data_IF_465976043940
#
_entry.id   IF_465976043940
#
_cell.length_a   1.000
_cell.length_b   1.000
_cell.length_c   1.000
_cell.angle_alpha   90.00
_cell.angle_beta   90.00
_cell.angle_gamma   90.00
#
_symmetry.space_group_name_H-M   'P 1'
#
loop_
_entity.id
_entity.type
_entity.pdbx_description
1 polymer ?
#
# COMPACT_ATOMS: atom_id res chain seq x y z
N UNK A 1 -52.97 -60.48 18.34
CA UNK A 1 -53.33 -59.27 17.99
C UNK A 1 -51.91 -58.24 18.12
N UNK A 2 -51.19 -57.25 17.03
CA UNK A 2 -51.70 -56.63 16.39
C UNK A 2 -51.12 -56.96 15.41
N UNK A 3 -51.50 -55.95 13.86
CA UNK A 3 -50.61 -56.12 12.84
C UNK A 3 -49.69 -54.92 12.47
N UNK A 4 -48.83 -55.13 11.62
CA UNK A 4 -47.94 -54.26 10.86
C UNK A 4 -49.43 -52.84 10.07
N UNK A 5 -48.60 -51.41 10.33
CA UNK A 5 -48.72 -50.43 9.59
C UNK A 5 -47.56 -49.39 9.09
N UNK A 6 -46.87 -49.94 8.07
CA UNK A 6 -45.85 -49.09 6.88
C UNK A 6 -46.36 -48.14 6.49
N UNK A 7 -46.32 -47.17 6.59
CA UNK A 7 -46.97 -45.63 5.33
C UNK A 7 -45.66 -46.03 4.34
N UNK A 8 -46.38 -45.63 3.52
CA UNK A 8 -45.53 -45.30 1.91
C UNK A 8 -45.59 -43.82 1.80
N UNK A 9 -44.63 -42.98 1.76
CA UNK A 9 -44.74 -41.57 1.53
C UNK A 9 -44.57 -41.98 -0.11
N UNK A 10 -45.40 -41.13 -0.92
CA UNK A 10 -45.65 -41.46 -2.25
C UNK A 10 -44.62 -40.82 -3.17
N UNK A 11 -44.11 -41.36 -4.00
CA UNK A 11 -43.01 -40.93 -5.24
C UNK A 11 -44.01 -40.41 -6.31
N UNK A 12 -44.01 -38.68 -6.34
CA UNK A 12 -45.13 -38.15 -7.07
C UNK A 12 -44.64 -36.80 -7.31
N UNK A 13 -43.46 -36.55 -8.24
CA UNK A 13 -43.19 -34.81 -8.81
C UNK A 13 -42.11 -35.37 -9.80
N UNK A 14 -42.27 -35.48 -10.95
CA UNK A 14 -41.50 -36.01 -11.88
C UNK A 14 -42.15 -34.79 -12.77
N UNK A 15 -41.65 -34.13 -13.62
CA UNK A 15 -41.87 -34.00 -14.93
C UNK A 15 -43.00 -32.51 -15.11
N UNK A 16 -42.32 -31.20 -14.97
CA UNK A 16 -42.56 -29.96 -15.97
C UNK A 16 -41.51 -29.36 -16.25
N UNK A 17 -41.01 -30.35 -17.58
CA UNK A 17 -40.33 -29.57 -18.81
C UNK A 17 -41.13 -28.96 -19.57
N UNK A 18 -41.56 -27.69 -19.92
CA UNK A 18 -41.76 -26.56 -20.73
C UNK A 18 -40.87 -25.58 -21.39
N UNK A 19 -40.43 -25.77 -22.43
CA UNK A 19 -40.34 -24.80 -23.62
C UNK A 19 -40.22 -23.72 -24.15
N UNK A 20 -39.56 -23.16 -24.46
CA UNK A 20 -39.78 -22.08 -24.84
C UNK A 20 -38.44 -21.75 -25.79
N UNK A 21 -39.01 -22.58 -26.93
CA UNK A 21 -38.47 -22.18 -28.43
C UNK A 21 -39.02 -20.71 -28.87
N UNK A 22 -38.25 -19.97 -29.43
CA UNK A 22 -38.43 -18.77 -30.07
C UNK A 22 -37.36 -18.70 -30.80
N UNK A 23 -37.32 -19.09 -32.19
CA UNK A 23 -36.28 -18.31 -33.27
C UNK A 23 -36.39 -16.66 -33.27
N UNK A 24 -35.18 -15.88 -34.22
CA UNK A 24 -34.98 -16.91 -35.27
C UNK A 24 -33.42 -15.85 -35.49
N UNK A 25 -32.50 -17.00 -35.95
CA UNK A 25 -31.63 -16.39 -37.08
C UNK A 25 -31.17 -15.21 -37.04
N UNK A 26 -29.79 -14.44 -36.80
CA UNK A 26 -28.68 -13.85 -37.68
C UNK A 26 -27.42 -13.72 -37.52
N UNK A 27 -26.49 -14.49 -38.06
CA UNK A 27 -25.07 -13.33 -37.97
C UNK A 27 -24.13 -14.33 -37.05
N UNK A 28 -23.14 -15.74 -37.11
CA UNK A 28 -22.04 -15.78 -36.63
C UNK A 28 -21.18 -14.97 -37.06
N UNK A 29 -20.77 -14.17 -36.74
CA UNK A 29 -19.89 -13.09 -36.63
C UNK A 29 -19.34 -11.90 -35.92
N UNK A 30 -18.33 -12.32 -34.84
CA UNK A 30 -18.28 -11.16 -33.92
C UNK A 30 -19.07 -11.11 -33.05
N UNK A 31 -18.52 -11.93 -31.67
CA UNK A 31 -19.18 -11.23 -30.56
C UNK A 31 -17.63 -11.71 -29.60
N UNK A 32 -17.48 -9.81 -29.61
CA UNK A 32 -16.31 -9.31 -28.75
C UNK A 32 -17.25 -9.72 -27.39
N UNK A 33 -15.89 -9.58 -26.22
CA UNK A 33 -16.57 -10.15 -25.16
C UNK A 33 -17.32 -9.14 -24.11
N UNK A 34 -18.44 -8.61 -24.09
CA UNK A 34 -19.23 -7.98 -22.98
C UNK A 34 -18.94 -8.25 -21.96
N UNK A 35 -18.23 -7.74 -21.34
CA UNK A 35 -18.63 -7.54 -19.58
C UNK A 35 -19.23 -6.81 -19.48
N UNK A 36 -20.81 -7.57 -19.34
CA UNK A 36 -21.59 -6.69 -18.21
C UNK A 36 -21.81 -7.35 -16.85
N UNK A 37 -21.14 -6.90 -15.90
CA UNK A 37 -21.01 -7.07 -14.79
C UNK A 37 -21.25 -5.39 -14.00
N UNK A 38 -22.41 -5.42 -13.21
CA UNK A 38 -22.30 -4.05 -12.52
C UNK A 38 -21.65 -3.31 -11.36
N UNK A 39 -19.75 -3.39 -11.77
CA UNK A 39 -19.07 -2.66 -10.88
C UNK A 39 -18.78 -1.30 -11.96
N UNK A 40 -18.42 -0.66 -11.20
CA UNK A 40 -18.42 0.96 -11.89
C UNK A 40 -16.79 0.84 -13.14
N UNK A 41 -17.61 0.61 -14.45
CA UNK A 41 -16.40 0.40 -15.67
C UNK A 41 -16.06 1.85 -16.09
N UNK A 42 -16.18 2.89 -15.10
CA UNK A 42 -15.91 4.23 -15.91
C UNK A 42 -13.97 4.45 -15.62
N UNK A 43 -13.89 4.29 -14.20
CA UNK A 43 -12.32 4.53 -13.54
C UNK A 43 -11.69 3.13 -14.42
N UNK A 44 -11.00 3.41 -15.91
CA UNK A 44 -9.84 3.10 -15.99
C UNK A 44 -8.75 2.77 -15.21
N UNK A 45 -7.75 2.24 -15.49
CA UNK A 45 -6.59 2.41 -14.33
C UNK A 45 -5.57 4.12 -14.24
N UNK A 46 -6.23 4.27 -15.75
CA UNK A 46 -5.74 5.62 -16.06
C UNK A 46 -6.36 6.90 -15.34
N UNK A 47 -7.81 6.94 -15.18
CA UNK A 47 -8.45 7.45 -14.64
C UNK A 47 -7.99 7.49 -13.01
N UNK A 48 -7.82 6.23 -12.90
CA UNK A 48 -7.76 6.04 -11.18
C UNK A 48 -6.62 7.14 -10.57
N UNK A 49 -5.36 6.29 -11.48
CA UNK A 49 -3.77 7.22 -11.29
C UNK A 49 -4.19 8.97 -10.86
N UNK A 50 -5.25 9.49 -12.33
CA UNK A 50 -4.90 11.04 -12.91
C UNK A 50 -5.82 11.61 -11.27
N UNK A 51 -6.82 10.50 -10.90
CA UNK A 51 -7.70 11.21 -9.41
C UNK A 51 -6.35 11.04 -7.95
N UNK A 52 -5.50 9.80 -8.41
CA UNK A 52 -5.11 9.65 -6.97
C UNK A 52 -3.88 10.60 -6.87
N UNK A 53 -3.23 11.20 -8.25
CA UNK A 53 -2.03 11.78 -8.28
C UNK A 53 -2.17 13.36 -7.80
N UNK A 54 -3.78 13.81 -8.27
CA UNK A 54 -3.83 14.62 -7.61
C UNK A 54 -4.67 15.21 -5.93
N UNK A 55 -4.81 14.37 -5.48
CA UNK A 55 -4.38 14.03 -4.46
C UNK A 55 -3.36 13.46 -3.81
N UNK A 56 -2.40 13.66 -4.15
CA UNK A 56 -1.21 13.37 -3.76
C UNK A 56 -0.12 14.76 -4.24
N UNK A 57 -0.74 15.32 -5.09
CA UNK A 57 0.26 16.34 -6.09
C UNK A 57 0.22 17.40 -5.20
N UNK A 58 -0.25 18.03 -3.81
CA UNK A 58 0.52 19.39 -2.95
C UNK A 58 2.04 19.20 -2.52
N UNK A 59 2.69 18.55 -3.12
CA UNK A 59 4.17 18.46 -2.69
C UNK A 59 4.95 19.41 -3.57
N UNK A 60 5.53 20.15 -2.92
CA UNK A 60 6.65 20.91 -3.55
C UNK A 60 7.93 20.40 -3.41
N UNK A 61 8.49 20.79 -4.51
CA UNK A 61 9.76 20.20 -5.50
C UNK A 61 10.89 20.05 -4.67
N UNK A 62 10.65 20.50 -3.50
CA UNK A 62 12.12 20.66 -3.02
C UNK A 62 12.37 20.19 -1.40
N UNK A 63 11.49 19.27 -0.93
CA UNK A 63 11.51 18.49 0.72
C UNK A 63 12.18 17.44 0.49
N UNK A 64 12.96 17.10 1.12
CA UNK A 64 13.39 16.00 1.43
C UNK A 64 12.26 14.55 2.02
N UNK A 65 12.03 13.52 1.21
CA UNK A 65 11.13 12.23 1.03
C UNK A 65 11.02 12.33 2.37
N UNK A 66 10.17 13.28 3.20
CA UNK A 66 9.85 12.76 4.64
C UNK A 66 8.22 12.24 4.53
N UNK A 67 8.34 10.87 4.65
CA UNK A 67 6.65 10.37 4.50
C UNK A 67 6.10 10.87 5.86
N UNK A 68 5.13 11.82 5.40
CA UNK A 68 4.52 12.19 6.85
C UNK A 68 2.91 11.29 6.97
N UNK A 69 3.33 10.67 7.71
CA UNK A 69 2.09 9.82 8.49
C UNK A 69 1.39 10.64 8.45
N UNK A 70 0.13 11.08 8.01
CA UNK A 70 -1.36 12.08 8.71
C UNK A 70 -2.07 12.05 9.76
N UNK A 71 -2.20 10.14 9.42
CA UNK A 71 -3.92 9.93 10.58
C UNK A 71 -3.13 8.60 11.61
N UNK A 72 -3.18 8.57 12.42
CA UNK A 72 -2.85 7.48 13.22
C UNK A 72 -4.48 7.10 13.96
N UNK A 73 -4.64 6.05 13.91
CA UNK A 73 -6.15 5.20 13.73
C UNK A 73 -5.88 4.57 15.51
N UNK A 74 -7.08 4.00 16.28
CA UNK A 74 -6.73 3.74 17.35
C UNK A 74 -6.04 2.16 17.74
N UNK A 75 -5.44 1.56 18.56
CA UNK A 75 -4.94 0.39 19.05
C UNK A 75 -6.13 -0.73 18.11
N UNK A 76 -7.33 -0.55 18.19
CA UNK A 76 -8.54 -1.71 17.57
C UNK A 76 -8.51 -1.69 16.82
N UNK A 77 -8.22 -0.49 15.75
CA UNK A 77 -8.28 -0.06 14.15
C UNK A 77 -6.89 -0.39 13.63
N UNK A 78 -6.19 -0.19 14.35
CA UNK A 78 -4.52 -0.72 14.00
C UNK A 78 -4.22 -2.42 13.72
N UNK A 79 -5.10 -2.93 14.73
CA UNK A 79 -4.95 -4.42 14.87
C UNK A 79 -5.76 -4.81 12.80
N UNK A 80 -7.11 -3.99 13.16
CA UNK A 80 -8.02 -4.27 11.96
C UNK A 80 -6.73 -4.17 10.26
N UNK A 81 -6.34 -3.05 10.44
CA UNK A 81 -4.80 -3.36 9.49
C UNK A 81 -4.13 -4.01 9.26
N UNK A 82 -3.58 -4.69 10.48
CA UNK A 82 -2.78 -5.48 10.48
C UNK A 82 -3.44 -6.87 10.21
N UNK A 83 -4.63 -7.16 10.20
CA UNK A 83 -5.06 -8.12 9.42
C UNK A 83 -5.75 -7.97 8.16
N UNK A 84 -5.33 -6.79 7.50
CA UNK A 84 -5.78 -6.51 6.23
C UNK A 84 -4.91 -7.10 5.55
N UNK A 85 -3.56 -6.30 6.15
CA UNK A 85 -1.97 -6.83 5.60
C UNK A 85 -1.74 -8.26 5.41
N UNK A 86 -1.98 -9.16 6.18
CA UNK A 86 -1.77 -10.67 6.08
C UNK A 86 -2.87 -11.33 5.27
N UNK A 87 -4.67 -10.82 4.72
CA UNK A 87 -5.21 -11.48 3.68
C UNK A 87 -4.65 -10.58 2.98
N UNK A 88 -3.77 -9.21 2.18
CA UNK A 88 -3.82 -9.07 1.32
C UNK A 88 -2.25 -9.89 0.76
N UNK A 89 -1.36 -10.09 1.68
CA UNK A 89 -0.45 -11.05 1.84
C UNK A 89 -0.56 -12.59 1.02
N UNK A 90 -1.61 -13.04 1.86
CA UNK A 90 -2.22 -14.21 1.13
C UNK A 90 -2.87 -14.32 -0.39
N UNK A 91 -3.61 -13.13 -0.57
CA UNK A 91 -3.78 -13.27 -1.84
C UNK A 91 -2.49 -13.00 -2.95
N UNK A 92 -1.34 -11.76 -2.29
CA UNK A 92 -0.42 -11.71 -3.20
C UNK A 92 0.11 -13.36 -3.52
N UNK A 93 0.11 -13.88 -2.70
CA UNK A 93 1.20 -15.12 -2.53
C UNK A 93 0.68 -16.10 -3.30
N UNK A 94 -0.91 -16.34 -3.10
CA UNK A 94 -1.46 -17.34 -4.05
C UNK A 94 -1.27 -16.41 -5.77
N UNK A 95 -1.09 -15.71 -5.87
CA UNK A 95 -1.12 -15.34 -7.23
C UNK A 95 -0.17 -15.33 -8.13
N UNK A 96 0.38 -14.86 -6.93
CA UNK A 96 2.72 -15.33 -7.48
C UNK A 96 2.96 -17.11 -8.05
N UNK A 97 1.70 -17.89 -7.19
CA UNK A 97 2.25 -19.49 -7.37
C UNK A 97 0.88 -19.58 -8.73
N UNK A 98 0.19 -18.78 -9.39
CA UNK A 98 -0.94 -19.10 -10.31
C UNK A 98 -1.68 -19.63 -9.83
N UNK A 99 -2.26 -19.58 -8.54
CA UNK A 99 -3.16 -20.44 -8.01
C UNK A 99 -4.18 -19.04 -7.47
N UNK A 100 -5.81 -19.33 -7.54
CA UNK A 100 -6.98 -18.42 -6.74
C UNK A 100 -7.69 -19.28 -6.02
N UNK A 101 -7.13 -20.18 -5.05
CA UNK A 101 -7.19 -20.84 -3.76
C UNK A 101 -8.75 -20.26 -3.08
N UNK A 102 -7.81 -19.82 -2.07
CA UNK A 102 -9.33 -18.72 -1.04
C UNK A 102 -9.22 -17.70 -0.92
N UNK A 103 -8.90 -16.53 -2.15
CA UNK A 103 -8.77 -15.39 -2.65
C UNK A 103 -10.22 -14.97 -2.61
N UNK A 104 -11.25 -15.52 -2.41
CA UNK A 104 -12.69 -15.24 -1.79
C UNK A 104 -12.61 -14.69 -0.42
N UNK A 105 -12.15 -15.84 0.59
CA UNK A 105 -12.23 -15.61 1.97
C UNK A 105 -11.11 -14.68 2.34
N UNK A 106 -10.04 -14.65 1.74
CA UNK A 106 -8.83 -13.32 2.19
C UNK A 106 -9.61 -11.92 1.26
N UNK A 107 -10.35 -12.36 0.52
CA UNK A 107 -10.96 -10.65 0.07
C UNK A 107 -12.22 -10.16 0.69
N UNK A 108 -13.06 -11.04 1.34
CA UNK A 108 -13.86 -11.38 2.42
C UNK A 108 -13.04 -10.52 3.58
N UNK A 109 -12.25 -11.22 4.10
CA UNK A 109 -11.79 -10.73 5.43
C UNK A 109 -11.28 -9.10 5.08
N UNK A 110 -10.74 -8.52 3.75
CA UNK A 110 -10.59 -7.57 3.99
C UNK A 110 -11.77 -6.17 3.32
N UNK A 111 -12.89 -6.80 3.20
CA UNK A 111 -14.31 -5.83 2.96
C UNK A 111 -14.64 -5.67 4.13
N UNK A 112 -14.77 -6.80 5.48
CA UNK A 112 -15.06 -6.96 6.40
C UNK A 112 -14.43 -6.04 7.54
N UNK A 113 -13.04 -5.77 7.27
CA UNK A 113 -11.96 -5.52 8.23
C UNK A 113 -12.12 -4.11 8.02
N UNK A 114 -12.24 -3.45 7.08
CA UNK A 114 -12.20 -2.28 6.27
C UNK A 114 -13.42 -1.64 6.15
N UNK A 115 -14.35 -2.20 6.66
CA UNK A 115 -15.63 -1.28 6.87
C UNK A 115 -15.66 -0.98 8.59
N UNK A 116 -15.19 -1.84 9.28
CA UNK A 116 -14.91 -1.74 10.66
C UNK A 116 -14.12 -1.10 10.66
N UNK A 117 -12.80 -0.44 10.21
CA UNK A 117 -11.62 0.79 9.76
C UNK A 117 -12.57 1.66 10.02
N UNK A 118 -13.50 1.96 8.91
CA UNK A 118 -14.61 3.25 8.41
C UNK A 118 -14.87 3.84 10.01
N UNK A 119 -15.78 2.76 10.62
CA UNK A 119 -16.43 3.34 11.84
C UNK A 119 -15.71 4.23 12.39
N UNK A 120 -14.01 4.30 12.41
CA UNK A 120 -13.01 5.57 13.29
C UNK A 120 -12.80 6.17 12.23
N UNK A 121 -13.00 7.50 12.45
CA UNK A 121 -12.30 8.88 11.98
C UNK A 121 -10.98 9.43 13.06
N UNK A 122 -9.98 8.81 12.62
CA UNK A 122 -8.91 9.60 13.45
C UNK A 122 -9.11 11.12 13.83
N UNK A 123 -8.42 10.99 14.90
CA UNK A 123 -8.78 12.57 15.85
C UNK A 123 -7.93 13.54 15.10
N UNK A 124 -6.51 13.52 14.38
CA UNK A 124 -5.58 14.10 13.98
C UNK A 124 -6.13 15.13 12.56
N UNK A 125 -7.15 13.77 11.83
CA UNK A 125 -7.56 13.79 10.84
C UNK A 125 -9.20 13.75 10.23
N UNK A 126 -9.32 15.02 10.86
CA UNK A 126 -11.33 15.06 10.86
C UNK A 126 -11.63 14.95 9.59
N UNK A 127 -11.07 15.15 8.23
CA UNK A 127 -11.74 14.83 7.36
C UNK A 127 -10.98 13.29 6.52
N UNK A 128 -10.34 12.58 7.25
CA UNK A 128 -9.77 11.88 6.44
C UNK A 128 -10.33 11.07 5.60
N UNK A 129 -11.24 10.56 5.79
CA UNK A 129 -12.29 9.96 4.69
C UNK A 129 -12.94 10.35 3.79
N UNK A 130 -12.75 11.56 3.79
CA UNK A 130 -13.56 12.53 2.59
C UNK A 130 -12.30 13.11 1.72
N UNK A 131 -11.20 13.17 2.10
CA UNK A 131 -9.89 13.30 1.64
C UNK A 131 -9.12 12.17 0.98
N UNK A 132 -9.89 10.95 1.19
CA UNK A 132 -9.45 9.96 1.13
C UNK A 132 -10.14 8.60 0.29
N UNK A 133 -11.74 9.59 0.07
CA UNK A 133 -12.77 8.85 -0.63
C UNK A 133 -12.25 7.83 -1.44
N UNK A 134 -11.82 8.29 -2.12
CA UNK A 134 -11.56 7.19 -4.03
C UNK A 134 -10.48 6.51 -3.42
N UNK A 135 -9.58 6.58 -2.43
CA UNK A 135 -9.19 5.03 -1.87
C UNK A 135 -10.00 4.45 -1.16
N UNK A 136 -10.63 4.59 -0.46
CA UNK A 136 -11.29 4.00 0.51
C UNK A 136 -12.33 2.70 -0.33
N UNK A 137 -12.90 3.73 -1.53
CA UNK A 137 -14.02 3.26 -2.64
C UNK A 137 -13.28 1.97 -3.70
N UNK A 138 -11.93 2.30 -3.51
CA UNK A 138 -10.77 1.30 -5.01
C UNK A 138 -11.18 0.54 -4.06
N UNK A 139 -10.59 0.10 -2.82
CA UNK A 139 -10.33 -1.21 -1.89
C UNK A 139 -11.70 -1.91 -1.67
N UNK A 140 -12.99 -1.52 -1.33
CA UNK A 140 -13.93 -2.09 -1.52
C UNK A 140 -14.38 -2.53 -2.76
N UNK A 141 -14.16 -1.90 -4.15
CA UNK A 141 -14.42 -2.24 -5.48
C UNK A 141 -13.53 -3.57 -5.74
N UNK A 142 -12.31 -3.31 -5.26
CA UNK A 142 -11.61 -4.31 -5.90
C UNK A 142 -11.76 -5.59 -5.05
N UNK A 143 -11.28 -5.28 -3.33
CA UNK A 143 -12.08 -6.68 -2.83
C UNK A 143 -13.29 -7.03 -3.10
N UNK A 144 -14.08 -6.38 -3.21
CA UNK A 144 -15.64 -7.19 -4.10
C UNK A 144 -15.40 -8.12 -5.17
N UNK A 145 -14.58 -7.35 -6.09
CA UNK A 145 -14.63 -7.95 -7.31
C UNK A 145 -13.40 -9.66 -7.15
N UNK A 146 -12.18 -9.32 -6.52
CA UNK A 146 -11.34 -10.26 -5.93
C UNK A 146 -12.19 -11.54 -5.27
N UNK A 147 -13.44 -11.07 -4.76
CA UNK A 147 -14.00 -12.41 -3.63
C UNK A 147 -15.06 -12.96 -5.00
N UNK A 148 -15.11 -12.35 -6.17
CA UNK A 148 -16.05 -12.98 -7.32
C UNK A 148 -15.35 -13.60 -7.94
N UNK A 149 -14.14 -13.56 -8.40
CA UNK A 149 -13.06 -13.88 -9.63
C UNK A 149 -12.90 -15.33 -9.46
N UNK A 150 -12.98 -15.79 -11.10
CA UNK A 150 -12.33 -17.42 -11.28
C UNK A 150 -11.63 -16.84 -12.14
N UNK A 151 -10.86 -16.21 -12.93
CA UNK A 151 -10.28 -16.07 -14.21
C UNK A 151 -8.86 -15.01 -13.52
N UNK A 152 -7.74 -16.01 -13.53
CA UNK A 152 -6.37 -15.35 -12.71
C UNK A 152 -5.79 -14.16 -13.28
N UNK A 153 -6.63 -13.47 -14.64
CA UNK A 153 -5.81 -12.63 -15.10
C UNK A 153 -6.63 -11.36 -14.87
N UNK A 154 -8.18 -11.52 -14.66
CA UNK A 154 -8.93 -10.86 -13.98
C UNK A 154 -8.30 -10.30 -12.26
N UNK A 155 -8.50 -11.39 -11.65
CA UNK A 155 -7.79 -11.55 -10.30
C UNK A 155 -6.11 -10.52 -10.28
N UNK A 156 -5.30 -10.87 -10.95
CA UNK A 156 -4.42 -9.92 -11.11
C UNK A 156 -4.76 -8.27 -11.33
N UNK A 157 -5.45 -8.27 -12.23
CA UNK A 157 -5.93 -7.03 -12.55
C UNK A 157 -6.33 -6.18 -10.90
N UNK A 158 -7.66 -6.71 -10.32
CA UNK A 158 -7.98 -6.56 -9.38
C UNK A 158 -7.09 -6.32 -8.30
N UNK A 159 -6.44 -7.38 -7.77
CA UNK A 159 -5.28 -7.34 -7.10
C UNK A 159 -4.11 -5.53 -7.35
N UNK A 160 -3.74 -5.62 -8.46
CA UNK A 160 -3.18 -4.44 -8.89
C UNK A 160 -3.55 -3.28 -9.00
N UNK A 161 -4.67 -3.16 -8.74
CA UNK A 161 -5.29 -1.65 -8.20
C UNK A 161 -5.69 -2.02 -7.08
N UNK A 162 -6.19 -2.72 -6.17
CA UNK A 162 -6.18 -2.88 -4.85
C UNK A 162 -5.14 -2.83 -3.99
N UNK A 163 -3.85 -3.39 -4.92
CA UNK A 163 -2.23 -2.58 -4.33
C UNK A 163 -2.02 -1.25 -4.57
N UNK A 164 -2.18 -0.43 -5.06
CA UNK A 164 -2.08 1.06 -5.37
C UNK A 164 -2.45 1.69 -4.19
N UNK A 165 -4.34 1.37 -4.04
CA UNK A 165 -4.63 2.32 -3.32
C UNK A 165 -4.42 1.77 -1.94
N UNK A 166 -4.17 0.19 -1.57
CA UNK A 166 -3.73 -0.25 -0.16
C UNK A 166 -2.23 0.32 0.56
N UNK A 167 -1.10 0.61 -0.53
CA UNK A 167 0.20 1.49 -0.80
C UNK A 167 -0.04 3.20 -0.17
N UNK A 168 -0.95 3.71 -0.75
CA UNK A 168 -1.44 4.85 -0.70
C UNK A 168 -2.17 5.21 0.65
N UNK A 169 -2.87 4.32 1.22
CA UNK A 169 -3.88 3.94 2.12
C UNK A 169 -2.97 3.92 3.29
N UNK A 170 -1.55 3.50 3.53
CA UNK A 170 -0.61 3.00 4.18
C UNK A 170 0.56 3.90 4.15
N UNK A 171 0.79 4.42 3.23
CA UNK A 171 1.44 5.98 3.09
C UNK A 171 1.24 6.82 4.35
N UNK A 172 -0.26 6.97 3.96
CA UNK A 172 -0.47 7.75 5.04
C UNK A 172 -1.12 7.44 6.16
N UNK A 173 -1.60 6.38 7.08
CA UNK A 173 -1.68 5.77 7.94
C UNK A 173 -0.34 4.85 9.00
N UNK A 174 0.71 4.43 8.07
CA UNK A 174 1.75 3.59 8.30
C UNK A 174 1.44 2.65 8.55
N UNK A 175 2.01 1.45 8.47
CA UNK A 175 2.45 0.22 8.99
C UNK A 175 1.87 0.15 10.40
N UNK A 176 1.24 -0.47 10.78
CA UNK A 176 0.97 -0.35 12.49
C UNK A 176 2.72 -1.04 13.08
N UNK A 177 2.30 -0.19 14.36
CA UNK A 177 3.84 -0.29 15.11
C UNK A 177 4.00 -1.80 15.51
N UNK A 178 3.02 -2.17 15.80
CA UNK A 178 2.99 -3.79 16.65
C UNK A 178 2.71 -5.09 15.79
N UNK A 179 2.85 -4.72 14.12
CA UNK A 179 2.75 -5.94 13.32
C UNK A 179 4.17 -6.08 13.26
N UNK A 180 4.64 -7.30 13.24
CA UNK A 180 5.63 -7.71 13.53
C UNK A 180 6.42 -8.32 12.00
N UNK A 181 5.71 -8.58 11.29
CA UNK A 181 6.34 -9.17 9.94
C UNK A 181 7.00 -7.83 8.92
N UNK A 182 7.91 -8.22 8.13
CA UNK A 182 8.35 -7.20 7.38
C UNK A 182 7.45 -6.42 6.28
N UNK A 183 7.10 -5.61 6.22
CA UNK A 183 6.83 -5.33 4.61
C UNK A 183 7.20 -4.26 3.82
N UNK A 184 7.77 -5.48 2.65
CA UNK A 184 8.79 -5.01 1.50
C UNK A 184 7.73 -4.45 0.06
N UNK A 185 8.23 -3.43 -0.47
CA UNK A 185 7.20 -2.86 -1.32
C UNK A 185 7.98 -2.92 -2.41
N UNK A 186 7.44 -3.57 -3.41
CA UNK A 186 8.06 -4.00 -5.32
C UNK A 186 7.30 -3.17 -6.45
N UNK A 187 8.03 -2.76 -7.52
CA UNK A 187 7.20 -2.41 -8.73
C UNK A 187 7.87 -3.41 -9.60
N UNK A 188 6.82 -3.56 -10.80
CA UNK A 188 7.00 -4.72 -11.47
C UNK A 188 7.69 -4.01 -13.00
N UNK A 189 7.09 -2.89 -13.06
CA UNK A 189 7.24 -1.87 -14.42
C UNK A 189 7.19 -2.95 -15.73
N UNK A 190 6.62 -4.11 -15.88
CA UNK A 190 5.74 -4.71 -17.06
C UNK A 190 4.53 -4.97 -16.87
N UNK A 191 3.60 -5.12 -15.72
CA UNK A 191 2.60 -4.76 -16.01
C UNK A 191 1.77 -3.85 -15.94
N UNK A 192 1.58 -3.76 -17.58
CA UNK A 192 1.06 -2.50 -18.34
C UNK A 192 -0.65 -1.82 -17.70
N UNK A 193 -1.20 -2.94 -17.77
CA UNK A 193 -2.36 -3.13 -17.51
C UNK A 193 -3.03 -2.47 -16.15
N UNK A 194 -2.21 -2.77 -14.99
CA UNK A 194 -2.23 -2.20 -13.69
C UNK A 194 -1.33 -1.02 -13.48
N UNK A 195 -1.96 -0.16 -12.56
CA UNK A 195 -1.64 1.39 -11.88
C UNK A 195 0.15 1.13 -11.37
N UNK A 196 0.89 1.82 -11.65
CA UNK A 196 2.48 2.28 -11.53
C UNK A 196 3.68 0.89 -12.26
N UNK A 197 2.65 0.18 -13.20
CA UNK A 197 3.47 -0.80 -14.13
C UNK A 197 3.02 -2.28 -12.82
N UNK A 198 2.29 -1.96 -11.83
CA UNK A 198 2.21 -2.96 -11.30
C UNK A 198 2.99 -2.89 -9.77
N UNK A 199 2.82 -2.69 -8.71
CA UNK A 199 3.30 -2.54 -7.15
C UNK A 199 2.34 -2.39 -6.61
N UNK A 200 2.95 -3.83 -5.35
CA UNK A 200 2.82 -4.45 -4.64
C UNK A 200 3.54 -4.30 -3.37
N UNK A 201 2.74 -4.89 -2.34
CA UNK A 201 3.88 -5.66 -1.04
C UNK A 201 3.60 -7.14 -0.69
N UNK A 202 4.50 -7.12 -0.24
CA UNK A 202 5.00 -9.29 0.47
C UNK A 202 5.84 -8.50 1.77
N UNK A 203 6.07 -10.07 2.68
CA UNK A 203 6.07 -9.72 3.81
C UNK A 203 7.90 -11.32 3.89
N UNK A 204 7.90 -11.49 2.77
CA UNK A 204 9.22 -11.83 1.94
C UNK A 204 9.90 -11.17 2.03
N UNK A 205 11.44 -11.10 1.78
CA UNK A 205 12.52 -10.38 1.23
C UNK A 205 12.68 -11.17 -0.17
N UNK A 206 12.16 -12.23 -0.44
CA UNK A 206 12.27 -12.77 -1.86
C UNK A 206 11.33 -12.46 -2.33
N UNK A 207 11.24 -11.68 -3.19
CA UNK A 207 10.39 -11.11 -4.43
C UNK A 207 9.39 -12.38 -4.84
N UNK A 208 8.34 -12.15 -4.81
CA UNK A 208 7.01 -13.50 -5.41
C UNK A 208 6.29 -12.62 -6.21
N UNK A 209 6.37 -12.43 -7.97
CA UNK A 209 5.65 -11.67 -8.64
C UNK A 209 4.35 -11.85 -8.59
N UNK A 210 3.26 -11.24 -8.01
CA UNK A 210 1.72 -12.15 -8.24
C UNK A 210 1.32 -11.84 -9.74
N UNK A 211 1.72 -10.93 -10.31
CA UNK A 211 1.02 -10.36 -11.84
C UNK A 211 1.76 -11.18 -12.60
N UNK A 212 3.05 -11.81 -12.62
CA UNK A 212 3.62 -12.63 -13.61
C UNK A 212 3.43 -14.38 -13.44
N UNK A 213 3.50 -13.91 -11.93
CA UNK A 213 3.53 -15.91 -11.57
C UNK A 213 4.49 -16.72 -11.38
N UNK A 214 4.59 -18.02 -11.45
CA UNK A 214 5.47 -18.99 -11.40
C UNK A 214 6.75 -18.44 -12.52
N UNK A 215 5.78 -17.86 -13.44
CA UNK A 215 6.92 -17.70 -14.43
C UNK A 215 8.33 -16.50 -14.65
N UNK A 216 7.82 -15.67 -13.68
CA UNK A 216 8.83 -14.63 -13.35
C UNK A 216 8.65 -14.04 -11.15
N UNK A 217 8.94 -15.12 -10.80
CA UNK A 217 8.37 -14.67 -9.31
C UNK A 217 9.70 -13.83 -8.74
N UNK A 218 10.76 -14.14 -9.23
CA UNK A 218 12.18 -13.30 -9.10
C UNK A 218 12.06 -11.62 -9.94
N UNK A 219 10.88 -11.48 -10.55
CA UNK A 219 10.99 -10.49 -11.08
C UNK A 219 10.69 -8.59 -10.53
N UNK A 220 11.24 -8.03 -10.59
CA UNK A 220 10.94 -6.59 -9.78
C UNK A 220 12.13 -5.68 -10.48
N UNK A 221 11.35 -4.07 -11.17
CA UNK A 221 12.21 -3.05 -11.24
C UNK A 221 13.13 -2.47 -10.31
N UNK A 222 12.17 -2.05 -9.04
CA UNK A 222 12.29 -1.26 -7.77
C UNK A 222 11.79 -2.25 -6.52
N UNK A 223 12.67 -1.71 -5.31
CA UNK A 223 11.75 -1.74 -4.40
C UNK A 223 11.84 -0.99 -2.96
N UNK A 224 11.16 -0.87 -2.40
CA UNK A 224 11.04 0.09 -1.32
C UNK A 224 10.81 -0.64 -0.31
N UNK A 225 10.66 0.75 0.89
CA UNK A 225 10.11 0.12 2.49
C UNK A 225 8.85 1.03 2.52
N UNK A 226 8.05 0.74 3.42
CA UNK A 226 6.82 1.57 4.07
C UNK A 226 6.93 1.80 5.44
N UNK A 227 6.56 3.07 5.63
CA UNK A 227 6.96 4.18 6.81
C UNK A 227 6.29 3.21 7.74
N UNK A 228 6.17 3.12 9.22
CA UNK A 228 5.99 2.47 10.10
C UNK A 228 5.26 3.86 11.13
N UNK A 229 3.86 3.58 11.44
CA UNK A 229 2.88 4.62 12.08
C UNK A 229 4.00 4.63 13.80
N UNK A 230 3.95 6.32 13.94
CA UNK A 230 4.96 6.60 14.94
C UNK A 230 4.72 6.34 16.76
N UNK A 231 4.80 5.61 16.98
CA UNK A 231 4.72 5.25 18.55
C UNK A 231 4.38 5.85 19.62
N UNK A 232 2.86 5.80 20.57
CA UNK A 232 2.68 6.81 21.14
C UNK A 232 3.37 7.12 22.21
N UNK A 233 4.76 6.53 22.31
CA UNK A 233 5.70 7.08 23.32
C UNK A 233 6.44 8.20 22.71
N UNK A 234 5.78 9.72 22.97
CA UNK A 234 6.80 11.08 23.01
C UNK A 234 7.29 11.11 24.25
N UNK A 235 8.20 10.11 24.63
CA UNK A 235 8.90 10.45 25.68
C UNK A 235 9.68 11.69 25.75
N UNK A 236 9.23 12.21 26.94
CA UNK A 236 9.78 13.44 27.72
C UNK A 236 10.88 14.10 27.13
N UNK A 237 10.91 15.35 26.56
CA UNK A 237 12.19 15.48 26.23
C UNK A 237 12.91 15.84 27.48
N UNK A 238 14.23 15.48 27.22
CA UNK A 238 15.30 15.25 28.06
C UNK A 238 15.88 17.14 28.31
N UNK A 239 15.81 17.62 28.80
CA UNK A 239 16.43 19.06 29.07
C UNK A 239 17.97 19.02 29.18
N UNK A 240 18.63 19.45 27.99
CA UNK A 240 19.79 18.81 28.35
C UNK A 240 20.86 20.40 28.42
N UNK A 241 20.75 20.23 29.67
CA UNK A 241 21.60 21.99 29.77
C UNK A 241 23.00 21.73 29.11
N UNK A 242 23.11 22.65 28.01
CA UNK A 242 23.84 23.04 27.23
C UNK A 242 24.94 23.97 28.57
N UNK A 243 25.75 23.96 28.73
CA UNK A 243 26.93 25.17 29.28
C UNK A 243 27.35 25.84 28.34
N UNK A 244 27.49 26.93 27.94
CA UNK A 244 27.97 27.74 26.87
C UNK A 244 28.57 28.82 28.27
N UNK A 245 29.65 28.27 28.20
CA UNK A 245 31.07 29.46 28.77
C UNK A 245 30.90 30.86 28.42
N UNK A 246 30.63 32.20 28.91
CA UNK A 246 30.85 33.06 28.07
C UNK A 246 32.02 33.76 28.53
N UNK A 247 32.82 33.79 27.86
CA UNK A 247 34.07 34.22 27.27
C UNK A 247 33.70 35.96 28.17
N UNK A 248 33.79 36.40 28.93
CA UNK A 248 34.39 37.83 29.49
C UNK A 248 35.35 37.77 29.85
N UNK A 249 36.21 38.58 28.76
CA UNK A 249 37.93 39.81 29.01
C UNK A 249 38.08 40.35 30.16
N UNK A 250 38.21 40.02 31.32
CA UNK A 250 38.78 40.62 32.09
C UNK A 250 40.66 40.77 33.00
N UNK A 251 41.10 41.43 32.26
CA UNK A 251 42.70 41.39 33.09
C UNK A 251 42.94 41.15 33.88
N UNK A 252 44.03 40.23 34.28
CA UNK A 252 45.21 40.27 35.14
C UNK A 252 46.07 40.84 35.24
N UNK A 253 46.64 41.82 36.79
CA UNK A 253 47.96 42.31 36.77
C UNK A 253 49.19 41.17 36.48
N UNK A 254 50.45 41.62 36.16
CA UNK A 254 52.02 40.98 36.47
C UNK A 254 52.24 40.16 37.06
N UNK A 255 52.46 38.76 36.29
CA UNK A 255 54.37 38.99 37.12
C UNK A 255 55.34 38.37 35.80
N UNK A 256 56.55 38.89 35.80
CA UNK A 256 57.69 38.98 35.14
C UNK A 256 58.21 37.26 35.43
N UNK A 257 58.98 36.72 34.36
CA UNK A 257 59.64 36.02 34.18
C UNK A 257 59.70 35.20 32.86
N UNK A 258 60.76 35.84 31.61
CA UNK A 258 62.21 35.44 31.37
C UNK A 258 62.41 34.70 30.57
N UNK A 259 62.96 34.82 29.51
CA UNK A 259 63.12 33.93 28.67
C UNK A 259 63.51 33.77 27.24
N UNK A 260 64.22 35.18 26.48
CA UNK A 260 64.91 34.74 25.50
C UNK A 260 64.47 34.32 23.97
N UNK A 261 64.20 34.99 22.67
CA UNK A 261 65.12 34.56 21.35
C UNK A 261 64.19 34.35 20.61
N UNK A 262 63.78 35.63 19.58
CA UNK A 262 63.98 35.76 18.49
C UNK A 262 63.65 35.08 17.26
N UNK A 263 63.01 35.60 16.27
CA UNK A 263 63.48 34.77 14.58
C UNK A 263 62.42 35.26 13.44
N UNK A 264 62.36 36.49 13.12
CA UNK A 264 61.50 36.68 12.10
C UNK A 264 61.80 35.68 10.98
N UNK A 265 60.41 36.11 10.15
CA UNK A 265 60.49 35.98 8.39
C UNK A 265 59.43 35.64 7.75
N UNK A 266 57.86 36.26 7.47
CA UNK A 266 58.24 36.80 6.28
C UNK A 266 58.07 36.03 4.60
N UNK A 267 57.07 36.62 4.11
CA UNK A 267 56.72 36.44 2.79
C UNK A 267 56.51 35.09 2.10
N UNK A 268 55.81 34.73 1.07
CA UNK A 268 54.81 35.97 -0.09
C UNK A 268 54.23 34.91 -0.50
N UNK A 269 52.88 35.36 -1.52
CA UNK A 269 52.21 35.86 -2.37
C UNK A 269 52.94 35.02 -3.65
N UNK A 270 51.90 34.59 -4.38
CA UNK A 270 51.69 34.98 -5.84
C UNK A 270 50.56 34.20 -6.23
N UNK A 271 49.93 35.18 -6.76
CA UNK A 271 48.47 34.66 -7.36
C UNK A 271 48.63 33.73 -8.95
N UNK A 272 47.69 33.40 -9.63
CA UNK A 272 47.28 33.13 -10.97
C UNK A 272 48.51 33.09 -12.23
N UNK A 273 48.46 32.19 -12.83
CA UNK A 273 48.39 31.98 -14.17
C UNK A 273 47.11 31.39 -15.27
N UNK A 274 46.14 31.88 -16.18
CA UNK A 274 45.19 31.30 -17.08
C UNK A 274 45.94 30.67 -17.74
N UNK A 275 45.39 29.50 -18.24
CA UNK A 275 45.02 29.45 -19.37
C UNK A 275 45.94 28.95 -21.16
N UNK A 276 46.45 27.78 -21.93
CA UNK A 276 45.82 27.27 -22.83
C UNK A 276 46.03 25.80 -23.13
N UNK A 277 45.29 25.01 -23.77
CA UNK A 277 44.86 24.64 -24.77
C UNK A 277 43.69 23.60 -24.50
#
# INVERSE_FOLDING_TARGET
MRYFTTQPISLFFLIVMLNFTSGCSKNLSQMELSLDHPANHNATPTQYQASINTLTSNHDENIEDTVIITAVFSEGRQDDISLMLNAYFDIGDQLAEDRLGDLNEQAQTIIETFHHLEEETPSDAPHFWHTHQLIAETIHDQAHELAELSDIKAARIAYGILSDAWIHFLQVTGIPTHYEKPVHGFVCGMAKDMPEQGIWLQDDQETRNPYFGTSMLMCHREKFNMAVTPSSEVGEMRKDTHGKEHITNQHPPGHHDGGHSSGESKAGAEQRKHQHD
#
